data_IF_735698959866
#
_entry.id   IF_735698959866
#
_cell.length_a   1.000
_cell.length_b   1.000
_cell.length_c   1.000
_cell.angle_alpha   90.00
_cell.angle_beta   90.00
_cell.angle_gamma   90.00
#
_symmetry.space_group_name_H-M   'P 1'
#
loop_
_entity.id
_entity.type
_entity.pdbx_description
1 polymer ?
#
# COMPACT_ATOMS: atom_id res chain seq x y z
N UNK A 1 25.82 64.59 3.65
CA UNK A 1 25.33 65.03 3.16
C UNK A 1 24.96 64.15 1.67
N UNK A 2 23.95 63.28 1.85
CA UNK A 2 23.51 62.92 0.41
C UNK A 2 22.94 61.52 0.57
N UNK A 3 21.87 61.60 1.06
CA UNK A 3 20.64 60.30 1.36
C UNK A 3 20.76 59.52 0.08
N UNK A 4 20.77 58.00 -0.19
CA UNK A 4 20.07 57.41 -1.23
C UNK A 4 18.75 56.71 -0.41
N UNK A 5 17.71 56.82 -0.98
CA UNK A 5 16.31 56.11 -1.20
C UNK A 5 16.87 54.89 -1.61
N UNK A 6 17.26 53.27 -1.37
CA UNK A 6 16.42 52.68 -1.44
C UNK A 6 15.03 52.08 -1.88
N UNK A 7 14.63 52.09 -3.19
CA UNK A 7 13.05 52.05 -3.21
C UNK A 7 13.25 50.48 -3.49
N UNK A 8 12.17 49.42 -2.14
CA UNK A 8 12.07 48.57 -1.94
C UNK A 8 10.50 48.28 -3.21
N UNK A 9 11.07 47.77 -4.47
CA UNK A 9 10.07 47.08 -5.33
C UNK A 9 9.16 46.03 -4.65
N UNK A 10 8.23 46.30 -4.51
CA UNK A 10 6.91 45.62 -4.36
C UNK A 10 6.80 44.57 -5.27
N UNK A 11 7.04 43.30 -5.30
CA UNK A 11 6.60 42.19 -5.84
C UNK A 11 4.97 41.85 -6.00
N UNK A 12 5.00 41.86 -7.59
CA UNK A 12 3.46 41.86 -7.47
C UNK A 12 2.95 40.30 -7.43
N UNK A 13 1.79 40.62 -7.12
CA UNK A 13 1.10 38.93 -6.88
C UNK A 13 1.16 38.27 -8.63
N UNK A 14 2.15 37.37 -8.62
CA UNK A 14 1.67 36.27 -9.93
C UNK A 14 0.13 35.97 -9.32
N UNK A 15 -0.06 35.92 -10.40
CA UNK A 15 -1.39 36.18 -11.10
C UNK A 15 -1.22 34.40 -11.93
N UNK A 16 -2.25 33.16 -10.58
CA UNK A 16 -1.39 32.29 -10.45
C UNK A 16 -2.55 31.80 -12.39
N UNK A 17 -1.86 31.61 -13.66
CA UNK A 17 -2.01 31.38 -14.67
C UNK A 17 -2.48 30.20 -15.05
N UNK A 18 -3.96 29.34 -14.40
CA UNK A 18 -4.45 28.61 -14.73
C UNK A 18 -3.85 27.94 -15.96
N UNK A 19 -3.12 27.28 -16.64
CA UNK A 19 -2.57 26.85 -17.89
C UNK A 19 -3.36 25.55 -17.98
N UNK A 20 -4.04 24.78 -16.94
CA UNK A 20 -4.72 24.10 -17.19
C UNK A 20 -5.94 24.21 -16.90
N UNK A 21 -6.81 24.15 -17.38
CA UNK A 21 -8.92 24.11 -16.78
C UNK A 21 -8.89 23.52 -15.69
N UNK A 22 -8.00 23.29 -15.00
CA UNK A 22 -8.64 22.09 -13.72
C UNK A 22 -9.16 23.29 -12.63
N UNK A 23 -10.47 23.11 -12.37
CA UNK A 23 -11.09 23.99 -11.58
C UNK A 23 -10.83 23.31 -9.88
N UNK A 24 -10.01 23.82 -9.34
CA UNK A 24 -9.86 23.49 -8.09
C UNK A 24 -11.19 23.64 -7.39
N UNK A 25 -12.20 24.50 -7.68
CA UNK A 25 -12.89 24.33 -6.80
C UNK A 25 -13.97 23.20 -6.71
N UNK A 26 -13.95 22.54 -8.29
CA UNK A 26 -14.84 20.96 -8.15
C UNK A 26 -14.11 20.09 -7.30
N UNK A 27 -12.95 20.24 -6.94
CA UNK A 27 -12.23 19.11 -6.00
C UNK A 27 -12.87 19.66 -3.87
N UNK A 28 -13.51 20.24 -4.07
CA UNK A 28 -14.04 21.30 -2.74
C UNK A 28 -15.42 21.06 -2.42
N UNK A 29 -16.00 20.30 -3.61
CA UNK A 29 -17.44 20.04 -3.10
C UNK A 29 -17.85 19.39 -2.00
N UNK A 30 -18.61 19.74 -0.86
CA UNK A 30 -18.62 19.60 0.27
C UNK A 30 -18.67 17.92 0.34
N UNK A 31 -18.09 17.30 1.95
CA UNK A 31 -17.44 16.40 2.35
C UNK A 31 -19.41 16.34 2.85
N UNK A 32 -20.10 15.07 2.02
CA UNK A 32 -21.30 14.87 3.01
C UNK A 32 -21.24 14.64 4.77
N UNK A 33 -22.20 15.21 4.92
CA UNK A 33 -22.35 15.49 6.82
C UNK A 33 -22.55 14.48 7.10
N UNK A 34 -21.96 13.54 8.03
CA UNK A 34 -21.96 12.27 8.52
C UNK A 34 -20.40 11.68 8.78
N UNK A 35 -19.75 12.22 9.08
CA UNK A 35 -18.30 11.48 9.58
C UNK A 35 -17.66 11.68 11.04
N UNK A 36 -18.32 11.44 11.41
CA UNK A 36 -17.83 11.62 13.20
C UNK A 36 -16.23 11.05 13.32
N UNK A 37 -15.04 12.21 13.06
CA UNK A 37 -14.10 11.69 13.10
C UNK A 37 -13.93 11.46 14.62
N UNK A 38 -13.48 10.16 15.46
CA UNK A 38 -12.94 10.15 16.47
C UNK A 38 -11.31 10.51 16.47
N UNK A 39 -11.05 11.21 17.37
CA UNK A 39 -9.63 11.62 18.02
C UNK A 39 -8.23 10.26 18.00
N UNK A 40 -8.14 9.64 17.10
CA UNK A 40 -7.63 8.49 16.65
C UNK A 40 -6.63 8.73 16.22
N UNK A 41 -5.75 8.83 16.47
CA UNK A 41 -3.81 8.85 15.72
C UNK A 41 -4.46 8.65 14.40
N UNK A 42 -4.48 9.62 13.85
CA UNK A 42 -4.46 10.49 12.29
C UNK A 42 -2.60 10.20 11.75
N UNK A 43 -2.52 9.47 10.52
CA UNK A 43 -1.25 9.66 10.16
C UNK A 43 -0.70 10.71 9.60
N UNK A 44 0.72 10.86 9.99
CA UNK A 44 1.29 12.13 9.47
C UNK A 44 0.88 12.52 8.43
N UNK A 45 1.06 11.81 7.44
CA UNK A 45 0.66 11.93 5.67
C UNK A 45 0.20 10.95 4.91
N UNK A 46 -0.70 10.97 4.48
CA UNK A 46 -1.98 10.29 3.98
C UNK A 46 -2.84 10.98 3.13
N UNK A 47 -2.88 9.98 2.04
CA UNK A 47 -3.66 10.14 0.49
C UNK A 47 -5.50 10.43 1.21
N UNK A 48 -6.05 11.32 0.79
CA UNK A 48 -6.96 11.44 1.36
C UNK A 48 -8.28 11.60 0.09
N UNK A 49 -7.70 11.58 -1.00
CA UNK A 49 -8.67 11.60 -2.72
C UNK A 49 -7.36 11.86 -3.61
N UNK A 50 -8.13 11.10 -4.81
CA UNK A 50 -7.31 10.48 -6.29
C UNK A 50 -8.09 10.82 -6.95
N UNK A 51 -7.95 11.55 -8.36
CA UNK A 51 -8.50 12.16 -8.98
C UNK A 51 -7.77 11.72 -10.37
N UNK A 52 -8.36 10.75 -11.24
CA UNK A 52 -7.35 10.55 -12.80
C UNK A 52 -7.95 10.70 -13.95
N UNK A 53 -7.72 11.80 -14.71
CA UNK A 53 -8.30 11.71 -16.20
C UNK A 53 -7.43 11.48 -17.18
N UNK A 54 -7.77 10.49 -18.39
CA UNK A 54 -6.83 10.28 -19.36
C UNK A 54 -5.57 9.68 -19.27
N UNK A 55 -5.47 9.20 -18.47
CA UNK A 55 -4.26 8.32 -17.93
C UNK A 55 -4.71 7.05 -18.66
N UNK A 56 -3.44 6.03 -19.40
CA UNK A 56 -3.35 4.55 -19.48
C UNK A 56 -4.74 4.18 -19.20
N UNK A 57 -5.49 4.41 -20.56
CA UNK A 57 -7.25 3.47 -20.39
C UNK A 57 -7.75 4.21 -19.13
N UNK A 58 -7.41 4.83 -18.25
CA UNK A 58 -8.51 5.79 -17.22
C UNK A 58 -8.67 6.71 -17.70
N UNK A 59 -10.25 6.98 -18.26
CA UNK A 59 -10.80 8.12 -18.84
C UNK A 59 -11.21 9.03 -17.87
N UNK A 60 -11.91 8.20 -16.86
CA UNK A 60 -11.76 9.67 -15.80
C UNK A 60 -12.31 8.77 -14.21
N UNK A 61 -11.94 8.57 -13.20
CA UNK A 61 -12.09 8.04 -11.99
C UNK A 61 -11.63 8.97 -11.02
N UNK A 62 -12.56 8.73 -9.87
CA UNK A 62 -12.60 9.98 -8.81
C UNK A 62 -12.67 8.78 -7.64
N UNK A 63 -11.41 8.76 -6.67
CA UNK A 63 -11.86 8.17 -5.18
C UNK A 63 -11.87 9.38 -4.23
N UNK A 64 -13.11 9.82 -3.34
CA UNK A 64 -13.37 10.91 -2.09
C UNK A 64 -13.26 10.00 -0.83
N UNK A 65 -13.01 10.99 -0.19
CA UNK A 65 -13.29 10.57 1.35
C UNK A 65 -12.30 8.85 1.59
N UNK A 66 -11.28 9.16 1.60
CA UNK A 66 -10.35 8.05 2.23
C UNK A 66 -10.27 8.82 3.84
N UNK A 67 -10.35 8.09 4.31
CA UNK A 67 -9.93 8.03 6.27
C UNK A 67 -8.30 8.59 6.19
N UNK A 68 -7.92 9.57 6.93
CA UNK A 68 -6.88 9.84 7.04
C UNK A 68 -5.78 9.18 8.21
N UNK A 69 -6.50 7.84 8.52
CA UNK A 69 -6.41 7.05 9.89
C UNK A 69 -5.94 5.62 8.91
N UNK A 70 -6.20 5.74 7.47
CA UNK A 70 -6.31 4.61 6.78
C UNK A 70 -4.52 4.44 6.60
N UNK A 71 -4.45 3.41 7.13
CA UNK A 71 -3.13 2.86 6.63
C UNK A 71 -2.48 2.54 5.61
N UNK A 72 -3.49 1.14 5.30
CA UNK A 72 -3.66 0.35 3.82
C UNK A 72 -4.96 0.80 3.29
N UNK A 73 -4.41 0.72 1.83
CA UNK A 73 -5.39 0.99 0.49
C UNK A 73 -4.56 -0.30 -0.44
N UNK A 74 -5.68 -1.38 -0.33
CA UNK A 74 -5.58 -2.27 -1.55
C UNK A 74 -6.33 -2.50 -2.45
N UNK A 75 -5.56 -2.34 -3.96
CA UNK A 75 -6.08 -2.11 -4.78
C UNK A 75 -6.37 -3.83 -5.17
N UNK A 76 -7.31 -3.94 -5.61
CA UNK A 76 -7.68 -5.29 -6.43
C UNK A 76 -9.07 -5.73 -8.06
N UNK A 77 -8.36 -6.55 -8.53
CA UNK A 77 -9.61 -7.06 -9.51
C UNK A 77 -8.65 -7.69 -10.65
N UNK A 78 -9.18 -7.90 -11.70
CA UNK A 78 -8.55 -8.86 -12.76
C UNK A 78 -7.21 -8.42 -13.25
N UNK A 79 -6.40 -9.02 -13.77
CA UNK A 79 -4.97 -9.27 -14.33
C UNK A 79 -5.30 -7.90 -15.24
N UNK A 80 -4.71 -7.42 -16.05
CA UNK A 80 -4.76 -6.33 -16.92
C UNK A 80 -5.84 -5.03 -17.07
N UNK A 81 -6.44 -4.89 -15.87
CA UNK A 81 -7.62 -4.19 -15.23
C UNK A 81 -6.66 -2.92 -15.32
N UNK A 82 -5.89 -2.93 -14.73
CA UNK A 82 -5.31 -1.10 -14.92
C UNK A 82 -4.50 -0.92 -13.49
N UNK A 83 -3.98 -1.83 -12.49
CA UNK A 83 -3.84 -1.82 -10.87
C UNK A 83 -2.48 -1.25 -11.03
N UNK A 84 -1.66 -1.46 -11.92
CA UNK A 84 -0.14 -0.61 -12.00
C UNK A 84 -0.26 0.66 -12.48
N UNK A 85 -1.27 1.32 -13.77
CA UNK A 85 -1.57 2.56 -14.15
C UNK A 85 -1.87 2.96 -13.26
N UNK A 86 -2.63 2.63 -12.17
CA UNK A 86 -3.57 3.70 -11.08
C UNK A 86 -2.42 3.70 -10.00
N UNK A 87 -1.62 2.70 -9.34
CA UNK A 87 -0.19 3.09 -9.03
C UNK A 87 0.48 3.54 -9.63
N UNK A 88 1.02 3.65 -10.75
CA UNK A 88 1.71 5.05 -11.49
C UNK A 88 1.09 6.26 -11.66
N UNK A 89 0.12 6.34 -11.84
CA UNK A 89 -0.65 7.44 -11.69
C UNK A 89 -0.48 8.45 -10.84
N UNK A 90 -0.74 7.48 -9.62
CA UNK A 90 -1.06 8.22 -7.93
C UNK A 90 0.92 8.85 -7.46
N UNK A 91 1.57 7.80 -8.47
CA UNK A 91 3.02 7.99 -8.01
C UNK A 91 3.30 9.53 -9.09
N UNK A 92 2.96 9.56 -9.78
CA UNK A 92 2.67 11.01 -10.91
C UNK A 92 2.54 12.19 -10.30
N UNK A 93 0.92 11.81 -9.38
CA UNK A 93 0.16 12.55 -9.21
C UNK A 93 1.28 13.29 -7.52
N UNK A 94 1.90 12.35 -6.65
CA UNK A 94 2.38 12.98 -5.69
C UNK A 94 3.98 13.42 -6.23
N UNK A 95 4.61 13.08 -7.59
CA UNK A 95 6.44 13.56 -7.84
C UNK A 95 5.87 14.55 -8.79
N UNK A 96 4.42 14.91 -9.52
CA UNK A 96 4.51 16.16 -10.21
C UNK A 96 5.09 15.53 -11.69
N UNK A 97 5.81 14.81 -11.81
CA UNK A 97 6.46 13.66 -13.04
C UNK A 97 6.78 12.27 -13.12
N UNK A 98 6.74 11.63 -13.94
CA UNK A 98 6.92 10.20 -14.22
C UNK A 98 8.26 9.68 -13.69
N UNK A 99 9.33 10.57 -14.35
CA UNK A 99 10.91 10.50 -14.16
C UNK A 99 11.43 12.00 -14.32
N UNK A 100 12.79 12.48 -14.10
CA UNK A 100 13.67 13.21 -14.24
C UNK A 100 13.08 14.33 -15.53
N UNK A 101 12.70 13.68 -16.75
CA UNK A 101 12.40 13.98 -18.03
C UNK A 101 11.01 14.05 -18.93
N UNK A 102 10.34 12.61 -17.98
CA UNK A 102 9.27 12.25 -18.93
C UNK A 102 8.12 13.37 -18.10
N UNK A 103 7.52 13.97 -18.99
CA UNK A 103 6.11 14.16 -19.08
C UNK A 103 5.14 13.23 -19.68
N UNK A 104 4.07 13.02 -19.13
CA UNK A 104 3.06 12.38 -19.80
C UNK A 104 2.63 12.98 -20.94
N UNK A 105 2.94 12.14 -22.27
CA UNK A 105 2.35 12.39 -23.37
C UNK A 105 1.04 12.71 -24.19
N UNK A 106 0.13 12.03 -23.14
CA UNK A 106 -1.30 11.87 -23.43
C UNK A 106 -2.12 13.44 -23.31
N UNK A 107 -2.47 13.89 -24.63
CA UNK A 107 -2.96 15.32 -24.11
C UNK A 107 -4.30 15.20 -23.36
N UNK A 108 -4.43 16.42 -22.49
CA UNK A 108 -5.42 16.45 -21.26
C UNK A 108 -5.14 15.21 -20.26
N UNK A 109 -4.61 15.14 -19.85
CA UNK A 109 -3.77 14.11 -18.94
C UNK A 109 -4.41 15.06 -17.57
N UNK A 110 -4.93 14.32 -16.80
CA UNK A 110 -5.25 15.30 -15.28
C UNK A 110 -4.82 14.21 -14.41
N UNK A 111 -4.14 14.48 -13.48
CA UNK A 111 -3.74 13.74 -12.13
C UNK A 111 -3.38 14.63 -11.13
N UNK A 112 -4.53 14.77 -10.06
CA UNK A 112 -4.61 15.37 -8.91
C UNK A 112 -5.22 14.10 -7.46
N UNK A 113 -3.81 14.89 -6.52
CA UNK A 113 -4.14 14.20 -5.20
C UNK A 113 -3.90 14.65 -4.14
N UNK A 114 -5.24 14.69 -3.18
CA UNK A 114 -5.48 15.43 -2.11
C UNK A 114 -4.70 14.58 -0.91
N UNK A 115 -3.97 15.10 -0.01
CA UNK A 115 -2.80 14.58 1.08
C UNK A 115 -3.45 15.18 1.96
N UNK A 116 -2.94 14.70 3.22
CA UNK A 116 -2.73 15.41 4.43
C UNK A 116 -1.21 15.19 4.64
N UNK A 117 -0.74 16.20 5.00
CA UNK A 117 1.10 16.25 5.54
C UNK A 117 0.98 17.23 6.61
N UNK A 118 1.65 16.82 7.39
CA UNK A 118 2.03 17.32 8.96
C UNK A 118 0.87 18.12 9.51
N UNK A 119 -0.29 17.76 8.99
CA UNK A 119 -1.35 18.28 9.87
C UNK A 119 -2.05 19.44 8.84
N UNK A 120 -1.58 19.51 7.35
CA UNK A 120 -1.85 21.00 6.50
C UNK A 120 -2.55 19.75 5.48
N UNK A 121 -3.36 19.87 4.86
CA UNK A 121 -3.91 19.69 3.61
C UNK A 121 -3.64 20.24 2.55
N UNK A 122 -3.09 19.40 1.85
CA UNK A 122 -1.95 19.53 0.30
C UNK A 122 -2.95 18.78 -0.94
N UNK A 123 -2.93 19.60 -1.94
CA UNK A 123 -2.95 19.06 -3.37
C UNK A 123 -2.13 19.23 -4.12
N UNK A 124 -1.71 17.90 -4.41
CA UNK A 124 -0.77 17.76 -5.52
C UNK A 124 -1.13 17.08 -6.85
N UNK A 125 -0.48 17.68 -7.70
CA UNK A 125 -0.87 17.42 -9.37
C UNK A 125 0.25 17.20 -10.22
N UNK A 126 -0.24 16.91 -11.29
CA UNK A 126 0.91 16.58 -12.70
C UNK A 126 1.25 17.84 -12.95
N UNK A 127 2.82 17.62 -12.94
CA UNK A 127 3.60 19.15 -13.04
C UNK A 127 4.12 20.16 -12.34
N UNK A 128 3.73 19.64 -10.93
CA UNK A 128 3.94 20.41 -9.85
C UNK A 128 4.26 19.55 -8.47
N UNK A 129 5.60 18.96 -8.28
CA UNK A 129 6.37 18.26 -7.25
C UNK A 129 5.98 19.14 -6.05
N UNK A 130 5.40 18.01 -5.22
CA UNK A 130 4.83 18.72 -3.60
C UNK A 130 5.32 18.13 -2.98
N UNK A 131 4.81 16.72 -3.05
CA UNK A 131 5.04 15.28 -1.50
C UNK A 131 6.57 14.78 -2.16
N UNK A 132 7.51 14.56 -1.84
CA UNK A 132 8.74 14.27 -1.87
C UNK A 132 8.64 12.79 -1.00
N UNK A 133 8.18 12.50 0.37
CA UNK A 133 8.31 11.75 1.04
C UNK A 133 7.27 10.25 0.98
N UNK A 134 7.65 9.51 -0.22
CA UNK A 134 7.13 8.45 -0.64
C UNK A 134 8.23 8.39 -1.38
N UNK A 135 7.68 6.53 -1.67
CA UNK A 135 8.94 5.66 -2.55
C UNK A 135 7.71 4.68 -3.33
N UNK A 136 8.02 4.19 -4.74
CA UNK A 136 7.50 3.36 -5.40
C UNK A 136 8.11 2.36 -5.86
N UNK A 137 7.61 0.89 -5.75
CA UNK A 137 7.98 -0.55 -6.05
C UNK A 137 7.18 -0.93 -6.78
N UNK A 138 7.92 -1.50 -8.05
CA UNK A 138 7.18 -2.12 -9.29
C UNK A 138 7.30 -3.66 -8.97
N UNK A 139 7.31 -4.75 -9.58
CA UNK A 139 7.35 -5.85 -9.79
C UNK A 139 8.58 -6.55 -9.57
N UNK A 140 9.50 -6.13 -9.95
CA UNK A 140 10.94 -6.12 -10.28
C UNK A 140 11.40 -5.64 -8.82
N UNK A 141 12.09 -6.69 -7.98
CA UNK A 141 12.23 -5.92 -6.32
C UNK A 141 13.84 -6.97 -6.20
N UNK A 142 14.49 -7.64 -6.94
CA UNK A 142 15.35 -8.49 -6.69
C UNK A 142 17.15 -7.77 -6.93
N UNK A 143 17.13 -6.81 -7.74
CA UNK A 143 18.22 -5.83 -8.19
C UNK A 143 18.71 -5.10 -7.09
N UNK A 144 20.17 -4.88 -6.36
CA UNK A 144 20.03 -3.73 -5.51
C UNK A 144 21.91 -3.60 -6.11
N UNK A 145 21.97 -2.28 -5.79
CA UNK A 145 22.70 -1.50 -6.54
C UNK A 145 24.39 -2.71 -5.90
N UNK A 146 25.70 -2.56 -6.54
CA UNK A 146 27.13 -2.82 -5.74
C UNK A 146 27.32 -3.31 -4.95
N UNK A 147 27.57 -3.97 -3.53
CA UNK A 147 28.30 -3.68 -2.84
C UNK A 147 29.08 -2.69 -2.24
N UNK A 148 30.21 -2.86 -3.23
CA UNK A 148 31.48 -2.44 -3.07
C UNK A 148 30.88 -0.77 -3.12
N UNK A 149 30.60 -0.19 -4.02
CA UNK A 149 30.13 0.83 -4.51
C UNK A 149 29.31 1.80 -3.32
N UNK A 150 29.88 2.98 -2.91
CA UNK A 150 28.62 3.82 -2.12
C UNK A 150 26.75 3.99 -3.40
N UNK A 151 25.85 3.98 -2.25
CA UNK A 151 24.87 4.05 -3.06
C UNK A 151 25.02 5.11 -3.29
N UNK A 152 24.77 5.38 -5.30
CA UNK A 152 24.20 6.79 -6.03
C UNK A 152 23.06 6.32 -6.69
N UNK A 153 22.30 7.45 -6.32
CA UNK A 153 20.77 8.13 -7.25
C UNK A 153 21.33 8.07 -8.79
N UNK A 154 21.27 7.18 -9.33
CA UNK A 154 21.09 6.74 -11.06
C UNK A 154 19.79 6.67 -11.08
N UNK A 155 19.52 7.12 -12.95
CA UNK A 155 18.14 7.13 -13.32
C UNK A 155 17.92 5.65 -12.79
N UNK A 156 18.26 4.60 -12.61
CA UNK A 156 17.39 3.21 -12.04
C UNK A 156 17.25 3.30 -11.15
N UNK A 157 17.50 3.92 -10.37
CA UNK A 157 17.99 4.03 -9.09
C UNK A 157 16.79 5.17 -8.32
N UNK A 158 16.02 5.66 -8.85
CA UNK A 158 15.35 6.98 -8.62
C UNK A 158 13.66 5.86 -8.07
N UNK A 159 13.43 7.04 -6.70
CA UNK A 159 12.65 6.47 -5.77
C UNK A 159 11.35 5.59 -6.91
N UNK A 160 10.79 6.31 -7.86
CA UNK A 160 10.05 5.67 -8.64
C UNK A 160 9.99 5.03 -10.02
N UNK A 161 11.30 4.42 -10.46
CA UNK A 161 11.45 4.03 -11.29
C UNK A 161 11.46 2.34 -11.96
N UNK A 162 10.99 1.96 -10.66
CA UNK A 162 10.93 0.33 -10.40
C UNK A 162 9.52 0.34 -10.82
N UNK A 163 8.86 1.40 -10.46
CA UNK A 163 7.06 1.04 -10.67
C UNK A 163 6.74 0.94 -12.28
N UNK A 164 7.60 2.11 -12.95
CA UNK A 164 7.46 2.31 -14.42
C UNK A 164 8.54 1.42 -15.55
N UNK A 165 9.62 0.27 -14.44
CA UNK A 165 10.47 -0.02 -15.34
C UNK A 165 10.88 -1.46 -14.84
N UNK A 166 10.84 -2.47 -15.59
CA UNK A 166 11.22 -3.65 -14.83
C UNK A 166 12.39 -3.94 -14.82
N UNK A 167 13.59 -3.16 -15.34
CA UNK A 167 15.17 -3.00 -14.98
C UNK A 167 15.57 -2.20 -13.56
N UNK A 168 14.41 -1.41 -12.70
CA UNK A 168 14.74 -0.88 -11.66
C UNK A 168 15.83 -1.48 -10.94
N UNK A 169 16.55 -0.68 -10.06
CA UNK A 169 17.72 -1.37 -9.47
C UNK A 169 17.40 -0.51 -7.52
N UNK A 170 17.81 -1.58 -6.07
CA UNK A 170 17.42 -1.04 -5.41
C UNK A 170 18.40 -0.39 -4.47
N UNK A 171 18.37 0.74 -4.21
CA UNK A 171 19.47 0.99 -3.27
C UNK A 171 20.34 -0.15 -2.06
N UNK A 172 21.16 -0.53 -1.67
CA UNK A 172 22.33 -1.45 -0.94
C UNK A 172 22.06 -0.99 0.55
N UNK A 173 20.99 -1.80 1.29
CA UNK A 173 21.34 -1.70 2.68
C UNK A 173 22.36 -1.99 3.75
N UNK A 174 23.03 -3.34 2.77
CA UNK A 174 24.28 -3.89 3.23
C UNK A 174 25.41 -2.91 3.15
N UNK A 175 25.37 -2.43 2.36
CA UNK A 175 26.77 -0.78 2.42
C UNK A 175 26.12 -0.04 3.56
N UNK A 176 25.07 0.08 3.57
CA UNK A 176 24.42 1.31 4.87
C UNK A 176 24.75 0.78 5.95
N UNK A 177 24.73 -0.70 6.39
CA UNK A 177 24.52 -1.51 7.56
C UNK A 177 25.86 -1.46 8.01
N UNK A 178 26.96 -1.80 7.11
CA UNK A 178 28.34 -1.91 6.66
C UNK A 178 29.00 -0.56 7.62
N UNK A 179 28.21 1.01 6.85
CA UNK A 179 28.93 2.18 7.23
C UNK A 179 28.42 2.54 8.57
N UNK A 180 26.96 1.93 8.74
CA UNK A 180 26.85 2.33 10.27
C UNK A 180 27.96 1.28 11.57
N UNK A 181 27.51 0.17 11.01
CA UNK A 181 28.76 -0.45 12.46
C UNK A 181 29.71 0.18 12.29
N UNK A 182 30.84 0.32 10.96
CA UNK A 182 31.88 1.34 11.19
C UNK A 182 32.24 2.22 11.84
N UNK A 183 31.08 3.26 11.57
CA UNK A 183 30.77 4.54 12.45
C UNK A 183 30.74 4.19 13.77
N UNK A 184 29.80 3.11 14.06
CA UNK A 184 29.18 2.44 15.41
C UNK A 184 28.38 4.13 15.32
N UNK A 185 27.39 3.85 14.49
CA UNK A 185 25.90 4.19 14.68
C UNK A 185 24.84 3.50 15.37
N UNK A 186 24.40 3.84 16.38
CA UNK A 186 22.76 3.29 17.01
C UNK A 186 21.63 2.98 15.76
N UNK A 187 22.11 3.36 14.67
CA UNK A 187 21.19 2.70 13.42
C UNK A 187 21.19 1.29 13.27
N UNK A 188 22.54 1.13 13.21
CA UNK A 188 23.13 -0.26 12.95
C UNK A 188 22.16 -1.71 13.64
N UNK A 189 22.44 -1.56 14.97
CA UNK A 189 21.71 -1.95 15.81
C UNK A 189 19.85 -1.87 15.30
N UNK A 190 19.39 -1.00 15.40
CA UNK A 190 18.10 -0.63 15.24
C UNK A 190 17.67 -1.23 14.02
N UNK A 191 18.05 -0.95 12.81
CA UNK A 191 17.66 -1.67 11.83
C UNK A 191 17.79 -3.20 11.65
N UNK A 192 19.07 -3.66 11.44
CA UNK A 192 19.09 -5.24 12.09
C UNK A 192 17.76 -5.97 12.95
N UNK A 193 17.75 -5.25 14.31
CA UNK A 193 16.69 -5.38 14.79
C UNK A 193 15.16 -5.47 14.13
N UNK A 194 15.05 -4.38 13.25
CA UNK A 194 14.02 -4.28 12.54
C UNK A 194 13.86 -5.26 11.35
N UNK A 195 14.86 -5.56 10.86
CA UNK A 195 14.89 -6.54 9.83
C UNK A 195 14.66 -8.39 10.32
N UNK A 196 15.61 -8.33 11.64
CA UNK A 196 14.78 -9.59 12.01
C UNK A 196 13.45 -9.64 12.84
N UNK A 197 13.03 -8.46 12.95
CA UNK A 197 11.84 -8.27 13.26
C UNK A 197 10.24 -8.51 11.88
N UNK A 198 11.12 -8.52 10.69
CA UNK A 198 10.50 -8.54 9.41
C UNK A 198 10.17 -10.16 8.98
N UNK A 199 11.40 -10.24 9.41
CA UNK A 199 12.24 -11.63 8.64
C UNK A 199 12.31 -12.88 10.09
N UNK A 200 11.05 -13.69 10.74
CA UNK A 200 11.32 -14.40 11.92
C UNK A 200 12.15 -15.51 11.24
N UNK A 201 12.22 -15.85 10.89
CA UNK A 201 13.18 -16.91 10.24
C UNK A 201 15.07 -16.81 9.86
N UNK A 202 15.41 -15.26 9.95
CA UNK A 202 16.57 -15.00 10.11
C UNK A 202 16.69 -15.23 11.54
N UNK A 203 17.68 -15.71 11.79
CA UNK A 203 18.59 -15.62 13.49
C UNK A 203 19.10 -14.69 13.98
N UNK A 204 19.93 -13.88 12.68
CA UNK A 204 20.62 -13.08 12.97
C UNK A 204 21.44 -12.70 11.32
N UNK A 205 21.93 -11.12 11.81
CA UNK A 205 22.60 -10.34 10.63
C UNK A 205 24.03 -9.43 11.17
N UNK A 206 25.09 -10.35 10.46
CA UNK A 206 26.21 -9.97 11.35
C UNK A 206 26.77 -9.59 10.29
N UNK A 207 28.39 -9.09 10.93
CA UNK A 207 29.14 -7.69 9.70
C UNK A 207 30.92 -9.05 9.91
N UNK A 208 30.94 -9.94 8.68
CA UNK A 208 32.16 -10.66 9.05
C UNK A 208 33.42 -9.74 8.36
N UNK A 209 34.83 -9.75 9.08
CA UNK A 209 35.62 -9.34 8.87
C UNK A 209 35.66 -7.67 8.25
N UNK A 210 34.63 -7.06 9.27
CA UNK A 210 34.31 -5.31 8.92
C UNK A 210 33.85 -5.05 7.25
N UNK A 211 33.65 -5.99 6.17
CA UNK A 211 33.49 -6.19 4.98
C UNK A 211 32.37 -6.98 4.09
N UNK A 212 31.44 -7.40 5.07
CA UNK A 212 31.00 -8.59 4.43
C UNK A 212 29.57 -8.66 5.43
N UNK A 213 28.32 -8.86 5.02
CA UNK A 213 27.09 -8.83 5.48
C UNK A 213 27.07 -10.30 5.54
N UNK A 214 26.06 -10.79 6.38
CA UNK A 214 25.98 -12.14 6.13
C UNK A 214 24.79 -12.48 7.08
N UNK A 215 24.24 -13.23 6.85
CA UNK A 215 23.06 -13.68 7.07
C UNK A 215 23.12 -15.13 7.66
N UNK A 216 21.79 -15.39 9.14
CA UNK A 216 22.31 -16.57 9.24
C UNK A 216 20.55 -16.99 9.51
N UNK A 217 20.23 -18.09 8.62
CA UNK A 217 18.76 -18.76 8.96
C UNK A 217 18.97 -19.61 9.93
N UNK A 218 17.68 -19.82 10.11
CA UNK A 218 17.16 -20.36 10.96
C UNK A 218 15.82 -21.61 10.39
N UNK A 219 16.22 -22.75 11.18
CA UNK A 219 15.09 -24.36 10.57
C UNK A 219 13.86 -23.66 10.58
N UNK A 220 13.41 -23.21 11.31
CA UNK A 220 11.67 -22.68 11.54
C UNK A 220 11.61 -21.47 12.41
N UNK A 221 10.73 -20.55 12.07
CA UNK A 221 10.27 -19.15 12.70
C UNK A 221 10.69 -19.58 14.14
N UNK A 222 10.31 -20.70 15.02
CA UNK A 222 10.26 -21.18 16.21
C UNK A 222 11.45 -22.02 16.66
N UNK A 223 12.48 -22.49 16.15
CA UNK A 223 13.56 -23.20 16.40
C UNK A 223 14.56 -22.32 16.26
N UNK A 224 15.48 -23.36 17.84
CA UNK A 224 16.89 -22.97 17.95
C UNK A 224 17.83 -22.96 17.04
N UNK A 225 17.60 -24.14 15.73
CA UNK A 225 18.95 -24.50 15.24
C UNK A 225 18.83 -23.76 13.83
N UNK A 226 20.18 -23.35 14.03
CA UNK A 226 20.72 -22.20 12.84
C UNK A 226 21.34 -22.72 11.62
N UNK A 227 21.49 -22.33 10.62
CA UNK A 227 22.02 -22.57 9.37
C UNK A 227 23.64 -21.64 9.37
N UNK A 228 24.23 -22.17 8.61
CA UNK A 228 25.72 -21.61 8.28
C UNK A 228 25.20 -20.14 7.89
N UNK A 229 25.94 -19.36 7.95
CA UNK A 229 25.89 -17.89 7.78
C UNK A 229 25.67 -17.47 6.36
N UNK A 230 24.93 -17.22 5.43
CA UNK A 230 24.91 -16.90 3.88
C UNK A 230 24.91 -15.82 3.79
N UNK A 231 25.65 -15.35 2.22
CA UNK A 231 25.76 -13.92 1.78
C UNK A 231 24.14 -13.40 0.67
N UNK A 232 24.31 -12.34 0.93
CA UNK A 232 22.61 -11.87 0.46
C UNK A 232 21.94 -12.61 -0.96
N UNK A 233 23.08 -13.11 -2.21
CA UNK A 233 23.09 -13.58 -3.16
C UNK A 233 22.43 -14.90 -2.82
N UNK A 234 22.38 -15.59 -1.72
CA UNK A 234 21.65 -17.09 -1.11
C UNK A 234 21.09 -17.17 -0.95
N UNK A 235 20.30 -15.89 -0.07
CA UNK A 235 19.40 -15.85 0.85
C UNK A 235 17.81 -16.65 -0.66
N UNK A 236 16.94 -16.90 -0.13
CA UNK A 236 15.52 -17.51 -0.87
C UNK A 236 15.23 -16.14 -1.50
N UNK A 237 14.78 -16.15 -2.76
CA UNK A 237 14.50 -15.10 -3.81
C UNK A 237 13.01 -14.24 -3.08
N UNK A 238 12.05 -14.45 -1.53
CA UNK A 238 11.34 -13.85 -1.16
C UNK A 238 12.37 -13.19 0.22
N UNK A 239 13.33 -13.55 1.04
CA UNK A 239 13.58 -12.83 1.60
C UNK A 239 14.58 -11.86 1.07
N UNK A 240 15.66 -11.87 0.12
CA UNK A 240 16.16 -11.05 -0.90
C UNK A 240 15.31 -9.77 -0.99
N UNK A 241 14.08 -9.98 -2.01
CA UNK A 241 12.97 -9.08 -2.16
C UNK A 241 12.77 -8.26 -1.10
N UNK A 242 12.20 -8.97 0.11
CA UNK A 242 11.97 -8.15 0.87
C UNK A 242 13.46 -7.08 1.78
N UNK A 243 14.00 -7.59 2.17
CA UNK A 243 15.39 -6.71 2.46
C UNK A 243 15.66 -5.99 1.51
N UNK A 244 15.81 -6.10 0.70
CA UNK A 244 16.04 -4.62 -1.07
C UNK A 244 15.08 -4.18 -0.63
N UNK A 245 13.73 -4.59 -0.71
CA UNK A 245 12.68 -3.61 -0.84
C UNK A 245 12.11 -2.43 0.44
N UNK A 246 12.78 -3.32 1.74
CA UNK A 246 12.20 -2.54 3.41
C UNK A 246 13.81 -1.82 3.11
N UNK A 247 15.30 -2.24 3.23
CA UNK A 247 16.24 -1.90 2.91
C UNK A 247 16.50 -0.05 1.89
N UNK A 248 15.87 -0.40 0.81
CA UNK A 248 16.10 0.82 -0.02
C UNK A 248 14.61 1.92 0.64
N UNK A 249 13.68 1.20 1.46
CA UNK A 249 12.42 2.00 1.74
C UNK A 249 13.25 2.63 3.25
N UNK A 250 13.69 2.36 4.24
CA UNK A 250 14.61 2.68 5.22
C UNK A 250 15.21 3.47 4.25
N UNK A 251 16.69 3.92 3.44
CA UNK A 251 17.62 4.41 3.46
C UNK A 251 16.88 5.53 2.60
N UNK A 252 15.96 5.91 1.86
CA UNK A 252 15.28 6.95 1.57
C UNK A 252 14.62 7.76 2.35
N UNK A 253 13.92 6.64 3.40
CA UNK A 253 13.29 7.53 4.30
C UNK A 253 14.23 8.33 5.59
N UNK A 254 15.10 7.40 5.95
CA UNK A 254 16.30 8.70 6.30
C UNK A 254 16.94 9.63 5.71
N UNK A 255 17.08 9.54 4.51
CA UNK A 255 17.90 10.68 3.53
C UNK A 255 16.80 11.70 3.71
N UNK A 256 15.36 11.61 4.22
CA UNK A 256 14.62 12.64 3.80
C UNK A 256 14.31 12.43 5.30
N UNK A 257 13.93 12.41 6.54
CA UNK A 257 14.01 12.49 7.80
C UNK A 257 15.29 12.27 8.41
N UNK A 258 16.60 12.88 8.41
CA UNK A 258 17.66 12.48 9.08
C UNK A 258 17.63 12.67 10.29
N UNK A 259 17.21 13.68 11.02
CA UNK A 259 16.33 13.26 12.92
C UNK A 259 15.55 12.25 13.41
N UNK A 260 15.28 11.71 12.25
CA UNK A 260 14.59 9.90 12.65
C UNK A 260 15.69 9.05 13.18
N UNK A 261 15.88 8.61 13.76
CA UNK A 261 16.40 7.43 14.28
C UNK A 261 15.77 5.96 13.90
N UNK A 262 14.61 5.56 14.92
CA UNK A 262 13.25 5.05 15.11
C UNK A 262 12.52 4.44 13.96
N UNK A 263 12.63 3.49 13.22
CA UNK A 263 11.58 3.18 11.92
C UNK A 263 10.22 3.18 11.85
N UNK A 264 9.92 3.30 13.44
CA UNK A 264 8.00 3.65 14.08
C UNK A 264 8.04 5.15 14.13
N UNK A 265 8.87 5.76 13.95
CA UNK A 265 8.76 7.49 13.63
C UNK A 265 8.48 7.99 12.19
N UNK A 266 9.51 7.18 11.06
CA UNK A 266 9.33 7.10 10.17
C UNK A 266 7.69 7.57 9.27
N UNK A 267 7.72 8.53 8.94
CA UNK A 267 6.62 8.48 8.36
C UNK A 267 6.29 8.92 6.49
N UNK A 268 5.35 8.52 5.73
CA UNK A 268 5.09 8.98 4.35
C UNK A 268 4.31 7.87 3.63
N UNK A 269 4.62 7.64 2.10
CA UNK A 269 3.58 7.49 1.47
C UNK A 269 4.76 5.73 0.95
N UNK A 270 3.88 4.80 0.99
CA UNK A 270 4.71 3.63 0.25
C UNK A 270 4.09 3.32 -0.88
N UNK A 271 4.22 2.58 -2.07
CA UNK A 271 3.22 2.28 -3.08
C UNK A 271 3.85 0.69 -3.47
N UNK A 272 3.14 -0.17 -3.83
CA UNK A 272 4.03 -1.65 -4.08
C UNK A 272 3.07 -1.91 -5.04
N UNK A 273 3.39 -2.56 -6.02
CA UNK A 273 2.80 -3.18 -7.20
C UNK A 273 3.34 -4.99 -6.72
N UNK A 274 2.18 -5.77 -7.01
CA UNK A 274 2.17 -6.77 -6.49
C UNK A 274 3.04 -7.23 -5.40
N UNK A 275 2.21 -6.79 -4.68
CA UNK A 275 2.49 -7.03 -2.92
C UNK A 275 2.71 -8.65 -2.68
N UNK A 276 2.22 -9.31 -3.62
CA UNK A 276 2.31 -11.01 -3.06
C UNK A 276 3.37 -11.65 -4.28
N UNK A 277 4.05 -10.93 -4.48
CA UNK A 277 5.31 -11.46 -5.48
C UNK A 277 6.46 -11.76 -5.07
N UNK A 278 6.63 -13.53 -5.10
CA UNK A 278 7.50 -13.81 -4.56
C UNK A 278 8.22 -14.31 -3.39
N UNK A 279 6.60 -14.06 -2.75
CA UNK A 279 6.41 -14.37 -0.92
C UNK A 279 5.42 -15.66 -1.17
N UNK A 280 5.79 -16.66 -0.01
CA UNK A 280 5.07 -17.81 0.15
C UNK A 280 3.90 -17.71 0.94
N UNK A 281 2.49 -18.08 0.77
CA UNK A 281 1.29 -17.84 1.30
C UNK A 281 1.04 -17.52 3.07
N UNK A 282 2.05 -18.11 3.52
CA UNK A 282 1.85 -17.74 5.07
C UNK A 282 2.59 -16.46 5.32
N UNK A 283 3.37 -16.09 4.51
CA UNK A 283 4.54 -14.41 4.11
C UNK A 283 3.42 -13.23 3.70
N UNK A 284 2.80 -13.94 2.84
CA UNK A 284 1.56 -13.12 2.07
C UNK A 284 0.62 -12.70 2.95
N UNK A 285 0.28 -13.68 4.36
CA UNK A 285 -0.96 -13.01 5.45
C UNK A 285 -0.13 -11.85 5.99
N UNK A 286 1.08 -12.25 6.49
CA UNK A 286 1.48 -11.78 7.64
C UNK A 286 2.63 -10.30 7.39
N UNK A 287 2.89 -10.38 6.21
CA UNK A 287 3.44 -9.10 5.20
C UNK A 287 2.55 -7.80 5.79
N UNK A 288 1.57 -7.67 5.61
CA UNK A 288 0.39 -6.16 6.26
C UNK A 288 1.13 -6.01 7.44
N UNK A 289 1.07 -6.58 8.34
CA UNK A 289 0.97 -6.84 9.88
C UNK A 289 2.44 -6.96 10.82
N UNK A 290 3.31 -7.11 9.97
CA UNK A 290 4.44 -6.93 10.02
C UNK A 290 4.95 -5.49 9.81
N UNK A 291 4.71 -4.88 8.30
CA UNK A 291 5.05 -3.82 8.23
C UNK A 291 4.35 -2.83 8.93
N UNK A 292 2.89 -2.72 9.57
CA UNK A 292 2.50 -1.72 9.70
C UNK A 292 3.00 -1.46 12.04
N UNK A 293 3.71 -3.29 11.90
CA UNK A 293 3.92 -2.48 13.18
C UNK A 293 5.84 -2.07 13.19
N UNK A 294 6.01 -2.08 12.13
CA UNK A 294 7.17 -1.57 12.07
C UNK A 294 7.38 0.28 11.68
N UNK A 295 6.50 -0.07 10.74
CA UNK A 295 6.18 1.28 10.40
C UNK A 295 4.99 1.96 10.76
N UNK A 296 4.39 2.11 11.64
CA UNK A 296 2.69 2.63 12.22
C UNK A 296 2.75 3.65 11.51
N UNK A 297 3.42 4.78 11.16
CA UNK A 297 3.07 6.27 10.77
C UNK A 297 3.19 6.16 9.22
N UNK A 298 3.36 4.69 8.46
CA UNK A 298 3.70 5.12 6.63
C UNK A 298 2.03 4.52 5.93
N UNK A 299 1.78 5.32 4.77
CA UNK A 299 0.38 5.13 4.56
C UNK A 299 1.08 4.13 3.26
N UNK A 300 0.84 2.73 3.28
CA UNK A 300 0.90 1.63 2.02
C UNK A 300 -0.71 1.45 1.08
N UNK A 301 -0.20 1.55 0.11
CA UNK A 301 -1.07 1.54 -1.15
C UNK A 301 -0.35 0.61 -2.17
N UNK A 302 -0.96 -0.26 -1.90
CA UNK A 302 -0.61 -1.64 -2.47
C UNK A 302 -1.36 -2.52 -4.05
N UNK A 303 -0.96 -3.09 -4.92
CA UNK A 303 -2.05 -3.76 -5.75
C UNK A 303 -1.68 -5.18 -5.29
N UNK A 304 -2.55 -6.36 -5.38
CA UNK A 304 -2.30 -7.79 -5.12
C UNK A 304 -3.29 -8.54 -6.10
N UNK A 305 -2.78 -9.87 -6.65
CA UNK A 305 -3.45 -10.35 -7.01
C UNK A 305 -4.68 -11.93 -6.30
N UNK A 306 -3.57 -11.53 -5.10
CA UNK A 306 -3.75 -12.74 -4.29
C UNK A 306 -4.79 -12.60 -3.48
N UNK A 307 -5.52 -13.71 -2.65
CA UNK A 307 -6.64 -13.55 -1.36
C UNK A 307 -5.69 -13.47 -0.15
N UNK A 308 -4.65 -14.03 -0.32
CA UNK A 308 -3.83 -14.36 1.28
C UNK A 308 -3.60 -12.71 1.55
N UNK A 309 -3.00 -12.06 1.23
CA UNK A 309 -3.05 -10.49 1.79
C UNK A 309 -4.29 -9.70 2.63
N UNK A 310 -4.79 -10.10 2.16
CA UNK A 310 -6.58 -9.62 2.42
C UNK A 310 -6.57 -10.46 3.93
N UNK A 311 -6.24 -11.19 4.43
CA UNK A 311 -6.66 -12.03 5.55
C UNK A 311 -5.76 -11.54 6.62
N UNK A 312 -4.63 -10.97 5.82
CA UNK A 312 -3.24 -10.80 7.14
C UNK A 312 -4.08 -8.49 6.93
N UNK A 313 -4.80 -8.12 6.38
CA UNK A 313 -5.06 -6.48 6.29
C UNK A 313 -5.36 -5.60 7.64
N UNK A 314 -4.66 -5.10 8.18
CA UNK A 314 -5.01 -4.32 9.63
C UNK A 314 -6.47 -4.00 9.33
N UNK A 315 -6.58 -3.48 10.50
CA UNK A 315 -8.50 -2.77 10.66
C UNK A 315 -8.14 -1.30 10.05
N UNK A 316 -9.13 -0.91 10.20
CA UNK A 316 -9.01 0.22 9.13
C UNK A 316 -8.71 0.27 8.00
N UNK A 317 -8.42 -0.47 6.86
CA UNK A 317 -7.90 -0.93 5.43
C UNK A 317 -9.22 -0.32 4.16
N UNK A 318 -8.56 0.54 3.69
CA UNK A 318 -9.77 0.55 2.05
C UNK A 318 -9.26 -0.40 1.32
N UNK A 319 -9.99 -1.26 0.46
CA UNK A 319 -10.63 -1.99 -0.68
C UNK A 319 -11.01 -1.15 -1.29
N UNK A 320 -10.24 -1.27 -3.05
CA UNK A 320 -10.19 -0.56 -3.67
C UNK A 320 -10.71 -1.49 -5.09
N UNK A 321 -11.23 -1.63 -5.56
CA UNK A 321 -11.67 -2.44 -7.04
C UNK A 321 -11.38 -1.73 -8.03
N UNK A 322 -10.67 -2.44 -8.48
CA UNK A 322 -10.13 -1.84 -10.38
C UNK A 322 -10.95 -2.41 -11.00
N UNK A 323 -11.56 -2.13 -12.03
CA UNK A 323 -12.45 -2.93 -13.14
C UNK A 323 -12.18 -2.18 -14.25
N UNK A 324 -12.36 -2.36 -15.38
CA UNK A 324 -12.19 -2.03 -16.79
C UNK A 324 -13.70 -2.41 -17.81
N UNK A 325 -14.23 -1.08 -18.21
CA UNK A 325 -15.11 -1.44 -19.50
C UNK A 325 -14.77 -0.87 -20.68
N UNK A 326 -15.26 -0.90 -21.65
CA UNK A 326 -15.05 -0.82 -22.96
C UNK A 326 -15.71 0.71 -22.98
N UNK A 327 -16.90 1.00 -22.53
CA UNK A 327 -17.55 2.20 -22.30
C UNK A 327 -16.78 3.51 -21.69
N UNK A 328 -16.16 3.15 -20.33
CA UNK A 328 -15.86 4.16 -19.13
C UNK A 328 -14.27 3.65 -19.02
N UNK A 329 -13.73 2.90 -19.39
CA UNK A 329 -12.39 2.88 -19.06
C UNK A 329 -11.99 1.69 -18.09
N UNK A 330 -10.76 2.17 -17.38
CA UNK A 330 -10.80 2.14 -16.30
C UNK A 330 -11.45 2.80 -15.33
N UNK A 331 -11.72 1.72 -14.10
CA UNK A 331 -12.89 2.82 -13.30
C UNK A 331 -12.04 1.97 -11.61
N UNK A 332 -12.12 3.21 -10.69
CA UNK A 332 -11.87 2.65 -9.43
C UNK A 332 -13.16 2.98 -8.16
N UNK A 333 -13.55 1.49 -7.81
CA UNK A 333 -14.59 1.76 -6.92
C UNK A 333 -14.21 1.18 -5.10
N UNK A 334 -14.70 2.05 -4.75
CA UNK A 334 -14.35 1.85 -3.05
C UNK A 334 -15.11 0.56 -2.45
N UNK A 335 -14.53 -0.30 -2.14
CA UNK A 335 -15.51 -1.60 -1.20
C UNK A 335 -15.80 -1.65 0.10
N UNK A 336 -17.21 -1.67 0.61
CA UNK A 336 -17.32 -1.93 2.05
C UNK A 336 -17.46 -2.83 2.37
N UNK A 337 -16.61 -3.30 3.01
CA UNK A 337 -16.35 -4.91 3.01
C UNK A 337 -15.54 -4.99 4.10
N UNK A 338 -16.03 -5.46 5.45
CA UNK A 338 -15.52 -6.07 6.93
C UNK A 338 -14.66 -7.28 5.90
N UNK A 339 -13.50 -7.87 6.24
CA UNK A 339 -12.74 -9.06 6.28
C UNK A 339 -12.77 -9.43 7.17
N UNK A 340 -12.78 -8.88 8.89
CA UNK A 340 -12.12 -9.77 9.80
C UNK A 340 -12.99 -10.98 9.92
N UNK A 341 -13.56 -11.18 9.66
CA UNK A 341 -14.39 -12.53 9.82
C UNK A 341 -14.49 -13.04 8.98
N UNK A 342 -14.22 -12.58 8.03
CA UNK A 342 -14.79 -13.81 6.33
C UNK A 342 -13.64 -14.96 6.26
N UNK A 343 -14.19 -16.32 6.08
CA UNK A 343 -12.83 -17.41 5.70
C UNK A 343 -12.44 -16.81 4.25
N UNK A 344 -11.58 -18.06 3.75
CA UNK A 344 -10.69 -17.81 2.66
C UNK A 344 -12.07 -17.78 1.22
N UNK A 345 -12.75 -18.92 1.26
CA UNK A 345 -13.89 -18.95 0.50
C UNK A 345 -14.86 -17.77 0.79
N UNK A 346 -15.61 -17.55 1.42
CA UNK A 346 -16.32 -15.89 1.60
C UNK A 346 -15.45 -14.84 0.92
N UNK A 347 -14.12 -14.73 1.42
CA UNK A 347 -13.30 -14.30 0.65
C UNK A 347 -13.41 -14.03 -1.63
N UNK A 348 -13.12 -15.11 -1.64
CA UNK A 348 -12.89 -15.39 -3.04
C UNK A 348 -14.14 -14.99 -3.78
N UNK A 349 -15.03 -15.56 -2.99
CA UNK A 349 -16.78 -14.95 -3.48
C UNK A 349 -17.13 -13.56 -3.64
N UNK A 350 -16.26 -12.98 -2.53
CA UNK A 350 -16.98 -11.61 -1.93
C UNK A 350 -16.47 -10.69 -3.35
N UNK A 351 -17.28 -9.52 -3.64
CA UNK A 351 -17.33 -8.65 -4.67
C UNK A 351 -15.66 -7.29 -4.69
N UNK A 352 -14.82 -7.94 -4.28
CA UNK A 352 -13.25 -7.65 -3.64
C UNK A 352 -12.65 -9.21 -5.05
N UNK A 353 -13.20 -9.98 -5.21
CA UNK A 353 -12.51 -11.32 -6.60
C UNK A 353 -13.91 -11.89 -7.21
N UNK A 354 -14.97 -11.43 -6.83
CA UNK A 354 -15.45 -11.78 -8.07
C UNK A 354 -16.03 -13.31 -8.44
N UNK A 355 -15.40 -13.89 -7.91
CA UNK A 355 -15.46 -15.23 -7.90
C UNK A 355 -16.84 -16.37 -7.64
N UNK A 356 -17.63 -16.53 -8.70
CA UNK A 356 -18.74 -17.18 -8.47
C UNK A 356 -18.44 -18.16 -7.62
N UNK A 357 -19.38 -19.11 -7.17
CA UNK A 357 -19.50 -20.30 -6.28
C UNK A 357 -19.18 -21.57 -6.93
N UNK A 358 -19.55 -21.37 -8.39
CA UNK A 358 -19.44 -22.47 -9.31
C UNK A 358 -17.78 -22.56 -9.79
N UNK A 359 -17.13 -21.38 -9.57
CA UNK A 359 -15.61 -21.36 -10.23
C UNK A 359 -15.04 -21.97 -9.25
N UNK A 360 -15.60 -21.69 -7.65
CA UNK A 360 -14.33 -22.86 -6.71
C UNK A 360 -14.70 -24.51 -6.70
N UNK A 361 -15.89 -24.63 -7.26
CA UNK A 361 -15.67 -26.10 -7.32
C UNK A 361 -15.25 -26.53 -8.58
N UNK A 362 -14.51 -27.69 -7.97
CA UNK A 362 -14.21 -28.92 -8.76
C UNK A 362 -15.27 -29.50 -9.53
N UNK A 363 -15.09 -29.94 -11.06
CA UNK A 363 -15.92 -30.33 -11.96
C UNK A 363 -16.29 -31.60 -12.21
N UNK A 364 -15.68 -32.29 -11.05
CA UNK A 364 -15.47 -33.98 -10.85
C UNK A 364 -16.06 -34.46 -9.89
N UNK A 365 -16.99 -33.79 -9.13
CA UNK A 365 -18.04 -34.27 -7.89
C UNK A 365 -19.10 -34.43 -8.08
N UNK A 366 -19.63 -35.57 -8.23
CA UNK A 366 -21.15 -35.81 -8.60
C UNK A 366 -21.75 -36.26 -7.22
N UNK A 367 -21.10 -35.81 -5.81
CA UNK A 367 -21.26 -36.02 -4.82
C UNK A 367 -21.91 -35.35 -3.86
N UNK A 368 -21.72 -33.60 -4.14
CA UNK A 368 -21.67 -32.37 -3.52
C UNK A 368 -23.14 -32.05 -2.54
N UNK A 369 -23.70 -33.34 -2.12
CA UNK A 369 -24.45 -33.58 -1.22
C UNK A 369 -23.57 -33.12 0.17
N UNK A 370 -22.39 -34.01 0.32
CA UNK A 370 -21.50 -34.14 1.56
C UNK A 370 -21.11 -33.47 2.05
N UNK A 371 -21.23 -32.07 2.82
CA UNK A 371 -19.76 -31.37 3.48
C UNK A 371 -19.83 -30.29 2.71
N UNK A 372 -20.07 -29.44 2.81
CA UNK A 372 -20.08 -27.78 2.90
C UNK A 372 -19.20 -27.74 4.23
N UNK A 373 -17.81 -27.21 4.29
CA UNK A 373 -17.00 -26.76 5.64
C UNK A 373 -16.87 -25.29 5.63
N UNK A 374 -17.21 -24.74 4.64
CA UNK A 374 -17.33 -23.34 4.42
C UNK A 374 -18.39 -22.39 3.46
N UNK A 375 -18.81 -21.21 3.92
CA UNK A 375 -19.71 -20.90 3.32
C UNK A 375 -19.01 -19.83 2.21
N UNK A 376 -20.01 -18.95 1.54
CA UNK A 376 -19.75 -18.48 0.34
C UNK A 376 -19.78 -16.86 1.07
N UNK A 377 -19.43 -16.13 0.46
CA UNK A 377 -19.93 -14.29 1.12
C UNK A 377 -21.53 -14.08 1.00
N UNK A 378 -21.86 -14.61 0.19
CA UNK A 378 -23.40 -14.23 0.19
C UNK A 378 -23.68 -14.98 1.32
N UNK A 379 -23.50 -16.35 1.42
CA UNK A 379 -23.99 -16.84 2.50
C UNK A 379 -23.93 -16.46 3.79
N UNK A 380 -22.81 -16.28 3.79
CA UNK A 380 -22.14 -15.23 5.40
C UNK A 380 -23.50 -13.51 5.62
N UNK A 381 -23.45 -13.31 4.81
CA UNK A 381 -24.32 -11.98 4.99
C UNK A 381 -25.46 -12.41 5.43
N UNK A 382 -26.09 -13.27 4.68
CA UNK A 382 -27.68 -13.64 4.71
C UNK A 382 -27.65 -14.24 6.17
N UNK A 383 -27.37 -15.39 6.40
CA UNK A 383 -26.56 -15.61 7.73
C UNK A 383 -26.94 -14.50 9.35
N UNK A 384 -25.75 -13.19 8.58
CA UNK A 384 -25.63 -12.48 9.77
C UNK A 384 -26.59 -11.24 9.39
N UNK A 385 -27.35 -11.14 8.51
CA UNK A 385 -28.96 -10.36 8.10
C UNK A 385 -29.55 -11.20 9.38
N UNK A 386 -29.75 -12.84 8.97
CA UNK A 386 -30.96 -13.60 9.77
C UNK A 386 -30.27 -13.19 11.60
N UNK A 387 -29.54 -13.33 11.84
CA UNK A 387 -28.68 -13.35 13.41
C UNK A 387 -29.46 -11.82 13.60
N UNK A 388 -29.21 -10.86 12.96
CA UNK A 388 -29.55 -9.73 13.64
C UNK A 388 -30.82 -9.71 13.55
N UNK A 389 -31.83 -10.04 12.52
CA UNK A 389 -33.14 -10.15 12.77
C UNK A 389 -33.53 -10.76 14.10
N UNK A 390 -33.07 -12.27 13.92
CA UNK A 390 -33.52 -12.96 15.56
C UNK A 390 -32.76 -12.19 16.53
N UNK A 391 -31.85 -11.86 17.17
CA UNK A 391 -31.42 -10.69 18.14
C UNK A 391 -32.75 -9.67 18.28
N UNK A 392 -32.55 -9.35 17.03
CA UNK A 392 -33.81 -8.07 17.51
C UNK A 392 -35.11 -8.21 17.59
N UNK A 393 -35.20 -9.67 17.52
CA UNK A 393 -36.67 -10.30 17.69
C UNK A 393 -36.65 -10.76 19.15
N UNK A 394 -35.88 -10.84 19.53
CA UNK A 394 -35.14 -11.45 20.95
C UNK A 394 -35.43 -10.44 22.35
N UNK A 395 -34.93 -9.16 21.73
CA UNK A 395 -34.78 -7.91 22.34
C UNK A 395 -36.48 -7.38 22.17
N UNK A 396 -37.26 -7.61 21.44
CA UNK A 396 -38.90 -7.24 21.54
C UNK A 396 -39.55 -8.19 22.59
N UNK A 397 -40.45 -7.69 23.76
CA UNK A 397 -41.16 -8.93 23.96
C UNK A 397 -42.47 -8.89 23.68
N UNK A 398 -42.21 -9.42 22.72
CA UNK A 398 -43.27 -9.97 21.55
C UNK A 398 -43.73 -11.30 21.54
N UNK A 399 -44.62 -11.74 22.10
CA UNK A 399 -45.19 -13.05 22.48
C UNK A 399 -45.13 -13.22 20.57
N UNK A 400 -44.93 -15.09 20.29
CA UNK A 400 -45.14 -15.18 18.77
C UNK A 400 -46.42 -15.34 18.73
N UNK A 401 -46.80 -15.03 17.91
CA UNK A 401 -48.15 -15.17 17.32
C UNK A 401 -47.66 -16.81 16.11
N UNK A 402 -48.67 -18.04 16.26
CA UNK A 402 -48.53 -19.37 15.72
C UNK A 402 -48.69 -18.53 14.36
N UNK A 403 -49.32 -17.72 13.41
CA UNK A 403 -49.39 -17.42 12.12
C UNK A 403 -47.78 -17.37 11.45
N UNK A 404 -46.60 -17.56 12.27
CA UNK A 404 -45.09 -17.09 11.11
C UNK A 404 -44.98 -18.88 11.10
N UNK A 405 -45.31 -19.59 11.46
CA UNK A 405 -45.16 -20.91 11.37
C UNK A 405 -45.92 -21.75 9.91
N UNK A 406 -46.89 -20.68 9.58
CA UNK A 406 -47.66 -21.29 8.42
C UNK A 406 -47.07 -21.11 7.41
N UNK A 407 -46.25 -19.72 7.49
CA UNK A 407 -45.62 -19.46 6.00
C UNK A 407 -44.19 -19.63 5.75
N UNK A 408 -43.70 -20.72 6.39
CA UNK A 408 -42.25 -20.94 6.53
C UNK A 408 -42.32 -22.40 5.40
N UNK A 409 -43.98 -22.68 5.96
CA UNK A 409 -44.09 -24.65 5.13
C UNK A 409 -44.77 -24.64 3.78
N UNK A 410 -44.49 -23.29 3.16
CA UNK A 410 -45.14 -22.91 1.24
C UNK A 410 -43.69 -23.04 0.72
#
# INVERSE_FOLDING_TARGET
MLSTHSQIERATPIHSVSAYGFSIKKMIEKPSKDVFFDNTTSLPSAIKQIHIENYQGIIKTDITSIPIDTQWLFLTGENSFGKTAVLQAIAIGLFGKQDKNRILTEENCQIGIELKSNGDNQITHLGIPQFTNFVAYGSSRLQIQNKQAQNEISEKSTKTYGLFNVDGILLNIEYELLLWFLNKEPKYEIVKTTLLKLLPSLADIQIRNKREVVYIERESDDSDKIYEALPFEKLASGYRSLIAMIGDMLIRFYEQQPQVIEPKALSGIVLIDELDLHFHPKWQRKLPILLSSVFPQVQFIVSTHSVIPFLGAPEKSVFLKVSRNQATGIQLERLNIEIKNLLPNSLLTSPIFDLDGEDIKQENNENLSEIRTEETYDEVQLNDEIKARLAAFESSDREFSDDLFEQVAK
#
